data_IF_247501494827
#
_entry.id   IF_247501494827
#
_cell.length_a   1.000
_cell.length_b   1.000
_cell.length_c   1.000
_cell.angle_alpha   90.00
_cell.angle_beta   90.00
_cell.angle_gamma   90.00
#
_symmetry.space_group_name_H-M   'P 1'
#
loop_
_entity.id
_entity.type
_entity.pdbx_description
1 polymer ?
#
# COMPACT_ATOMS: atom_id res chain seq x y z
N UNK A 1 -15.61 16.21 -2.10
CA UNK A 1 -16.08 15.63 -4.00
C UNK A 1 -15.33 13.92 -3.77
N UNK A 2 -15.74 12.90 -4.31
CA UNK A 2 -14.91 11.59 -4.90
C UNK A 2 -14.13 11.93 -5.78
N UNK A 3 -13.04 11.31 -5.95
CA UNK A 3 -12.12 10.61 -7.47
C UNK A 3 -12.62 10.18 -8.30
N UNK A 4 -12.52 10.46 -9.93
CA UNK A 4 -13.13 9.61 -11.13
C UNK A 4 -12.78 7.91 -10.64
N UNK A 5 -13.86 7.26 -10.79
CA UNK A 5 -13.97 5.90 -10.82
C UNK A 5 -12.73 5.23 -11.06
N UNK A 6 -11.90 5.56 -12.23
CA UNK A 6 -10.45 4.72 -12.62
C UNK A 6 -9.73 5.17 -11.84
N UNK A 7 -9.72 6.02 -10.86
CA UNK A 7 -8.53 6.34 -9.71
C UNK A 7 -8.37 5.55 -8.36
N UNK A 8 -9.75 4.79 -8.04
CA UNK A 8 -10.01 3.61 -7.00
C UNK A 8 -9.58 3.12 -7.49
N UNK A 9 -8.80 2.63 -6.00
CA UNK A 9 -7.95 1.08 -6.02
C UNK A 9 -9.43 0.15 -6.27
N UNK A 10 -8.84 -0.91 -6.64
CA UNK A 10 -9.12 -2.20 -7.20
C UNK A 10 -9.46 -3.00 -6.02
N UNK A 11 -8.52 -3.38 -4.92
CA UNK A 11 -8.45 -3.93 -3.88
C UNK A 11 -7.82 -3.22 -2.25
N UNK A 12 -8.20 -3.11 -1.43
CA UNK A 12 -8.30 -2.51 -0.22
C UNK A 12 -7.70 -3.89 0.73
N UNK A 13 -6.45 -3.90 1.38
CA UNK A 13 -6.22 -4.81 2.57
C UNK A 13 -5.70 -3.85 3.92
N UNK A 14 -6.22 -4.44 4.70
CA UNK A 14 -6.45 -3.70 6.16
C UNK A 14 -5.34 -4.24 6.66
N UNK A 15 -3.82 -4.04 7.70
CA UNK A 15 -3.12 -4.22 8.43
C UNK A 15 -2.24 -3.88 9.72
N UNK A 16 -2.44 -4.35 10.74
CA UNK A 16 -2.40 -3.74 11.62
C UNK A 16 -1.09 -2.58 11.50
N UNK A 17 0.17 -3.09 11.06
CA UNK A 17 1.02 -1.64 10.74
C UNK A 17 1.85 -1.86 9.29
N UNK A 18 1.56 -1.01 8.52
CA UNK A 18 2.81 -0.56 7.45
C UNK A 18 4.03 -1.35 8.01
N UNK A 19 5.02 -2.19 6.82
CA UNK A 19 6.41 -2.45 7.28
C UNK A 19 6.96 -1.14 6.83
N UNK A 20 8.12 -0.46 7.76
CA UNK A 20 8.16 -0.26 7.87
C UNK A 20 10.37 -0.04 7.88
N UNK A 21 11.07 0.41 7.54
CA UNK A 21 12.89 0.63 7.39
C UNK A 21 13.22 0.87 8.83
N UNK A 22 14.64 0.43 8.87
CA UNK A 22 15.28 0.55 10.43
C UNK A 22 15.23 2.62 10.78
N UNK A 23 15.19 3.44 9.55
CA UNK A 23 14.69 4.51 9.75
C UNK A 23 14.03 4.85 9.78
N UNK A 24 12.32 4.13 9.95
CA UNK A 24 10.90 4.78 10.05
C UNK A 24 10.38 4.77 8.83
N UNK A 25 10.92 4.90 8.00
CA UNK A 25 10.44 5.43 6.69
C UNK A 25 9.56 3.64 6.03
N UNK A 26 8.36 3.99 5.66
CA UNK A 26 7.07 3.38 4.75
C UNK A 26 8.37 2.41 3.93
N UNK A 27 8.10 1.28 4.11
CA UNK A 27 8.66 0.33 3.08
C UNK A 27 7.93 -0.56 1.61
N UNK A 28 8.27 0.36 1.03
CA UNK A 28 7.05 0.20 -0.51
C UNK A 28 7.28 -1.11 -1.21
N UNK A 29 8.92 -1.14 -0.89
CA UNK A 29 9.37 -2.15 -2.10
C UNK A 29 8.92 -3.73 -1.94
N UNK A 30 8.84 -4.02 -0.33
CA UNK A 30 8.03 -5.29 0.58
C UNK A 30 7.21 -5.10 0.57
N UNK A 31 6.19 -4.24 0.26
CA UNK A 31 4.53 -3.68 -0.47
C UNK A 31 4.26 -4.34 -1.42
N UNK A 32 5.32 -3.83 -2.34
CA UNK A 32 5.02 -4.20 -4.00
C UNK A 32 5.49 -5.57 -4.06
N UNK A 33 6.09 -6.16 -3.50
CA UNK A 33 6.33 -7.77 -3.80
C UNK A 33 5.83 -8.65 -3.22
N UNK A 34 4.70 -8.35 -2.39
CA UNK A 34 3.81 -9.44 -1.54
C UNK A 34 2.39 -9.12 -2.32
N UNK A 35 2.32 -7.69 -3.42
CA UNK A 35 0.71 -7.85 -4.19
C UNK A 35 1.16 -7.37 -5.76
N UNK A 36 2.11 -7.63 -6.09
CA UNK A 36 2.47 -7.78 -7.61
C UNK A 36 2.89 -8.81 -8.60
N UNK A 37 2.35 -10.02 -7.90
CA UNK A 37 2.96 -11.24 -8.74
C UNK A 37 2.16 -11.29 -9.70
#
# INVERSE_FOLDING_TARGET
>A
ERIAHYKAPKSVDFVEELPKTGSGKIYKKGLKDRYWA
#
